data_IF_248191264138
#
_entry.id   IF_248191264138
#
_cell.length_a   1.000
_cell.length_b   1.000
_cell.length_c   1.000
_cell.angle_alpha   90.00
_cell.angle_beta   90.00
_cell.angle_gamma   90.00
#
_symmetry.space_group_name_H-M   'P 1'
#
loop_
_entity.id
_entity.type
_entity.pdbx_description
1 polymer ?
#
# COMPACT_ATOMS: atom_id res chain seq x y z
N UNK A 1 18.81 44.34 -65.06
CA UNK A 1 17.36 43.65 -65.18
C UNK A 1 17.41 42.27 -66.24
N UNK A 2 16.67 41.82 -65.36
CA UNK A 2 15.92 40.48 -65.77
C UNK A 2 16.93 39.08 -65.79
N UNK A 3 16.47 38.20 -66.00
CA UNK A 3 14.87 37.16 -65.37
C UNK A 3 15.40 35.93 -64.33
N UNK A 4 14.16 36.05 -63.48
CA UNK A 4 14.35 34.52 -62.78
C UNK A 4 13.26 33.53 -63.53
N UNK A 5 13.36 32.69 -63.58
CA UNK A 5 12.88 30.92 -63.97
C UNK A 5 12.99 30.45 -62.50
N UNK A 6 11.42 30.13 -62.54
CA UNK A 6 11.21 29.21 -61.51
C UNK A 6 10.67 27.91 -62.18
N UNK A 7 11.17 26.63 -61.89
CA UNK A 7 10.72 25.19 -62.30
C UNK A 7 10.19 24.93 -61.08
N UNK A 8 8.97 24.51 -61.83
CA UNK A 8 8.27 23.47 -61.27
C UNK A 8 8.43 22.45 -61.73
N UNK A 9 8.71 21.36 -60.44
CA UNK A 9 8.83 19.99 -60.67
C UNK A 9 7.73 19.27 -60.20
N UNK A 10 6.59 18.69 -61.19
CA UNK A 10 5.24 18.31 -60.71
C UNK A 10 5.76 16.91 -60.36
N UNK A 11 4.93 16.98 -59.24
CA UNK A 11 5.03 15.70 -58.14
C UNK A 11 4.24 14.61 -58.74
N UNK A 12 4.33 13.52 -59.33
CA UNK A 12 4.02 12.56 -59.73
C UNK A 12 3.59 11.83 -58.93
N UNK A 13 1.90 11.85 -58.05
CA UNK A 13 1.09 11.22 -57.23
C UNK A 13 0.52 9.93 -57.57
N UNK A 14 1.67 8.81 -58.03
CA UNK A 14 1.26 7.51 -58.17
C UNK A 14 -0.02 7.09 -57.35
N UNK A 15 -0.85 7.33 -57.45
CA UNK A 15 -2.07 6.44 -56.79
C UNK A 15 -1.52 5.56 -56.29
N UNK A 16 -1.54 4.83 -55.22
CA UNK A 16 -1.71 3.70 -54.26
C UNK A 16 -2.69 3.09 -54.42
N UNK A 17 -3.13 2.47 -55.74
CA UNK A 17 -4.16 0.82 -56.14
C UNK A 17 -3.88 0.39 -57.12
N UNK A 18 -2.72 -0.49 -56.98
CA UNK A 18 -2.54 -0.81 -58.36
C UNK A 18 -3.18 -2.44 -58.02
N UNK A 19 -4.12 -3.31 -58.03
CA UNK A 19 -4.24 -4.53 -57.62
C UNK A 19 -3.23 -5.72 -57.99
N UNK A 20 -2.75 -5.41 -59.65
CA UNK A 20 -1.83 -6.52 -60.11
C UNK A 20 -0.61 -6.07 -58.98
N UNK A 21 -0.46 -5.39 -58.43
CA UNK A 21 0.42 -4.85 -57.52
C UNK A 21 0.55 -5.91 -56.31
N UNK A 22 -0.32 -6.05 -55.78
CA UNK A 22 -0.89 -6.99 -55.10
C UNK A 22 -0.48 -8.97 -55.15
N UNK A 23 -1.09 -8.93 -56.41
CA UNK A 23 -0.69 -10.42 -56.68
C UNK A 23 0.92 -10.64 -56.91
N UNK A 24 1.75 -9.79 -57.24
CA UNK A 24 3.58 -9.78 -57.49
C UNK A 24 3.80 -9.99 -55.76
N UNK A 25 3.64 -9.02 -55.27
CA UNK A 25 4.32 -8.88 -53.99
C UNK A 25 3.68 -10.30 -53.17
N UNK A 26 2.15 -11.14 -53.36
CA UNK A 26 1.94 -12.05 -53.11
C UNK A 26 3.32 -13.32 -52.97
N UNK A 27 3.06 -13.41 -54.41
CA UNK A 27 4.18 -14.29 -55.14
C UNK A 27 5.41 -14.06 -54.27
N UNK A 28 6.39 -13.08 -54.17
CA UNK A 28 7.26 -12.57 -54.21
C UNK A 28 7.54 -13.27 -52.54
N UNK A 29 6.60 -12.74 -51.61
CA UNK A 29 6.38 -13.01 -49.93
C UNK A 29 6.24 -14.96 -49.93
N UNK A 30 5.79 -15.42 -50.83
CA UNK A 30 6.12 -16.87 -50.91
C UNK A 30 6.79 -17.34 -51.28
N UNK A 31 7.92 -16.76 -52.02
CA UNK A 31 8.56 -17.39 -52.40
C UNK A 31 10.05 -17.01 -51.14
N UNK A 32 10.06 -15.93 -50.43
CA UNK A 32 10.78 -15.59 -49.35
C UNK A 32 10.18 -16.38 -48.54
N UNK A 33 9.44 -16.87 -48.03
CA UNK A 33 8.83 -17.97 -46.97
C UNK A 33 9.58 -19.05 -47.15
N UNK A 34 9.69 -19.62 -48.19
CA UNK A 34 9.82 -20.86 -48.76
C UNK A 34 11.53 -21.36 -48.49
N UNK A 35 11.93 -20.06 -48.57
CA UNK A 35 13.51 -19.92 -48.94
C UNK A 35 14.10 -19.45 -46.91
N UNK A 36 13.14 -19.01 -46.42
CA UNK A 36 13.44 -18.65 -45.20
C UNK A 36 13.15 -20.20 -44.27
N UNK A 37 12.00 -20.99 -45.16
CA UNK A 37 11.65 -22.19 -44.52
C UNK A 37 13.11 -23.16 -44.98
N UNK A 38 13.82 -23.39 -45.78
CA UNK A 38 14.96 -24.26 -46.15
C UNK A 38 16.14 -23.81 -45.27
N UNK A 39 16.25 -22.40 -45.06
CA UNK A 39 17.39 -22.10 -44.11
C UNK A 39 16.63 -22.41 -42.49
N UNK A 40 15.19 -22.66 -41.99
CA UNK A 40 14.92 -23.22 -40.99
C UNK A 40 15.14 -24.35 -40.74
N UNK A 41 15.23 -25.16 -41.40
CA UNK A 41 15.38 -26.73 -41.45
C UNK A 41 17.33 -26.96 -41.59
N UNK A 42 18.07 -26.05 -41.78
CA UNK A 42 19.02 -26.45 -41.88
C UNK A 42 19.36 -27.41 -40.32
N UNK A 43 20.62 -28.45 -40.27
CA UNK A 43 20.38 -28.79 -38.78
C UNK A 43 21.65 -28.12 -37.67
N UNK A 44 22.34 -27.58 -38.27
CA UNK A 44 23.08 -26.64 -37.38
C UNK A 44 22.45 -25.34 -36.67
N UNK A 45 20.89 -24.98 -37.82
CA UNK A 45 20.07 -23.92 -37.06
C UNK A 45 19.26 -24.26 -36.18
N UNK A 46 19.10 -25.92 -36.37
CA UNK A 46 17.85 -26.10 -34.75
C UNK A 46 18.88 -26.53 -33.59
N UNK A 47 20.06 -26.71 -33.97
CA UNK A 47 21.03 -27.14 -32.72
C UNK A 47 21.34 -25.39 -31.81
N UNK A 48 21.31 -24.14 -32.40
CA UNK A 48 21.48 -23.35 -32.07
C UNK A 48 19.68 -22.41 -31.39
N UNK A 49 19.02 -23.27 -31.93
CA UNK A 49 17.50 -22.86 -31.29
C UNK A 49 17.25 -23.62 -30.36
N UNK A 50 17.83 -24.78 -30.29
CA UNK A 50 17.56 -25.73 -29.15
C UNK A 50 18.29 -24.73 -28.02
N UNK A 51 19.46 -24.40 -28.14
CA UNK A 51 19.97 -23.96 -26.83
C UNK A 51 19.59 -22.32 -26.62
N UNK A 52 19.53 -21.69 -27.56
CA UNK A 52 18.66 -20.45 -27.24
C UNK A 52 17.31 -20.64 -26.55
N UNK A 53 16.39 -21.53 -26.95
CA UNK A 53 15.08 -21.63 -26.37
C UNK A 53 15.46 -22.55 -24.78
N UNK A 54 16.49 -23.27 -24.56
CA UNK A 54 16.77 -23.67 -23.35
C UNK A 54 17.26 -22.75 -22.27
N UNK A 55 18.16 -21.67 -23.10
CA UNK A 55 18.24 -20.25 -22.10
C UNK A 55 17.07 -19.49 -22.19
N UNK A 56 16.73 -19.08 -23.22
CA UNK A 56 14.84 -18.63 -22.22
C UNK A 56 14.32 -18.70 -22.08
N UNK A 57 13.55 -20.31 -21.85
CA UNK A 57 13.22 -20.96 -20.75
C UNK A 57 14.02 -20.97 -19.36
N UNK A 58 14.95 -20.63 -18.77
CA UNK A 58 15.77 -20.44 -17.67
C UNK A 58 15.54 -19.21 -17.28
N UNK A 59 15.42 -17.96 -18.22
CA UNK A 59 15.30 -16.50 -18.17
C UNK A 59 13.31 -16.66 -18.13
N UNK A 60 12.69 -17.06 -18.50
CA UNK A 60 11.22 -16.91 -17.95
C UNK A 60 10.88 -17.87 -17.16
N UNK A 61 11.52 -18.19 -16.27
CA UNK A 61 11.59 -18.87 -15.24
C UNK A 61 11.76 -17.61 -13.87
N UNK A 62 12.57 -16.92 -13.83
CA UNK A 62 13.26 -15.96 -13.42
C UNK A 62 11.95 -14.91 -13.55
N UNK A 63 11.85 -14.55 -14.88
CA UNK A 63 10.95 -13.68 -15.03
C UNK A 63 9.35 -13.86 -14.46
N UNK A 64 9.22 -15.30 -14.63
CA UNK A 64 8.01 -15.51 -13.67
C UNK A 64 8.21 -15.46 -12.04
N UNK A 65 8.84 -15.51 -11.50
CA UNK A 65 9.19 -15.66 -10.39
C UNK A 65 9.05 -13.74 -10.10
N UNK A 66 9.81 -13.33 -10.71
CA UNK A 66 9.25 -11.61 -10.58
C UNK A 66 8.34 -10.97 -10.86
N UNK A 67 7.49 -11.59 -12.05
CA UNK A 67 6.16 -11.29 -12.05
C UNK A 67 5.11 -12.02 -10.73
N UNK A 68 5.24 -13.13 -10.51
CA UNK A 68 4.49 -13.77 -9.22
C UNK A 68 4.48 -12.54 -7.75
N UNK A 69 5.84 -11.92 -8.22
CA UNK A 69 6.08 -11.33 -6.49
C UNK A 69 5.35 -10.00 -6.96
N UNK A 70 5.90 -9.25 -7.82
CA UNK A 70 4.91 -8.39 -8.27
C UNK A 70 3.41 -8.09 -8.25
N UNK A 71 2.89 -9.11 -8.80
CA UNK A 71 1.27 -9.30 -8.75
C UNK A 71 1.36 -9.34 -7.61
N UNK A 72 1.76 -9.82 -6.19
CA UNK A 72 1.52 -10.39 -5.48
C UNK A 72 1.58 -8.38 -4.44
N UNK A 73 2.88 -8.04 -4.64
CA UNK A 73 3.19 -6.75 -4.69
C UNK A 73 1.98 -5.58 -4.71
N UNK A 74 1.43 -5.57 -5.64
CA UNK A 74 0.69 -5.06 -6.66
C UNK A 74 -0.96 -5.21 -5.77
N UNK A 75 -1.38 -6.49 -5.02
CA UNK A 75 -2.20 -6.70 -4.70
C UNK A 75 -1.78 -6.14 -2.92
N UNK A 76 -0.83 -6.15 -2.71
CA UNK A 76 -0.66 -5.59 -0.85
C UNK A 76 -0.65 -4.03 -0.85
N UNK A 77 0.43 -3.29 -2.16
CA UNK A 77 0.04 -2.11 -2.51
C UNK A 77 -1.20 -1.47 -2.65
N UNK A 78 -2.22 -2.12 -3.21
CA UNK A 78 -3.85 -2.33 -3.45
C UNK A 78 -4.77 -2.36 -2.17
N UNK A 79 -4.16 -3.44 -1.40
CA UNK A 79 -4.70 -3.50 -0.01
C UNK A 79 -4.29 -2.29 0.89
N UNK A 80 -3.21 -1.72 0.58
CA UNK A 80 -2.67 -0.44 1.86
C UNK A 80 -3.32 0.68 0.95
N UNK A 81 -3.50 1.16 -0.15
CA UNK A 81 -4.22 2.38 -0.35
C UNK A 81 -5.93 2.04 -0.12
N UNK A 82 -6.43 0.61 -0.10
CA UNK A 82 -7.74 0.74 0.26
C UNK A 82 -8.13 0.93 1.81
N UNK A 83 -6.92 0.06 2.60
CA UNK A 83 -7.01 0.73 3.82
C UNK A 83 -6.47 2.08 4.39
N UNK A 84 -5.68 2.66 4.02
CA UNK A 84 -5.76 4.74 3.98
C UNK A 84 -6.98 5.22 3.61
N UNK A 85 -7.42 4.10 2.58
CA UNK A 85 -8.99 5.20 1.72
C UNK A 85 -10.11 4.72 3.01
N UNK A 86 -10.05 3.17 3.82
CA UNK A 86 -10.63 3.44 4.63
C UNK A 86 -10.64 4.28 6.09
N UNK A 87 -9.51 4.24 6.48
CA UNK A 87 -9.21 4.90 7.63
C UNK A 87 -9.70 6.50 7.54
N UNK A 88 -9.64 7.31 6.19
CA UNK A 88 -10.09 8.40 5.36
C UNK A 88 -11.24 8.64 5.75
N UNK A 89 -12.13 7.24 4.88
CA UNK A 89 -13.41 7.29 4.81
C UNK A 89 -14.53 7.19 6.24
N UNK A 90 -13.40 6.54 7.57
CA UNK A 90 -13.97 5.42 8.39
C UNK A 90 -13.87 7.24 9.29
N UNK A 91 -12.29 8.15 9.11
CA UNK A 91 -12.70 9.34 9.73
C UNK A 91 -12.88 10.18 9.25
N UNK A 92 -13.76 10.75 7.93
CA UNK A 92 -14.83 11.56 7.74
C UNK A 92 -15.97 11.14 8.02
N UNK A 93 -16.21 9.81 8.26
CA UNK A 93 -18.02 9.22 8.59
C UNK A 93 -18.15 9.25 10.11
N UNK A 94 -17.14 8.91 10.82
CA UNK A 94 -16.96 9.22 12.21
C UNK A 94 -16.93 11.14 12.76
N UNK A 95 -16.16 11.87 12.25
CA UNK A 95 -16.15 13.21 11.83
C UNK A 95 -17.46 13.78 11.63
N UNK A 96 -18.23 13.49 10.49
CA UNK A 96 -19.75 13.41 10.28
C UNK A 96 -21.00 13.46 11.29
N UNK A 97 -20.67 12.17 11.52
CA UNK A 97 -21.27 11.71 13.18
C UNK A 97 -21.56 12.54 14.24
N UNK A 98 -20.44 13.00 14.50
CA UNK A 98 -19.53 13.79 15.70
C UNK A 98 -20.06 15.00 15.65
N UNK A 99 -20.37 15.57 14.28
CA UNK A 99 -21.01 17.07 13.98
C UNK A 99 -22.63 17.03 13.98
N UNK A 100 -23.22 15.57 13.40
CA UNK A 100 -24.38 16.03 13.57
C UNK A 100 -24.72 15.50 14.85
N UNK A 101 -24.04 14.77 15.77
CA UNK A 101 -24.27 14.96 17.34
C UNK A 101 -24.34 15.72 18.16
N UNK A 102 -24.04 17.38 17.24
CA UNK A 102 -23.56 18.58 18.34
C UNK A 102 -24.48 19.47 17.80
N UNK A 103 -25.74 19.10 16.56
CA UNK A 103 -26.35 20.53 16.57
C UNK A 103 -27.46 20.38 17.34
N UNK A 104 -27.47 21.81 17.67
CA UNK A 104 -28.64 21.91 18.70
C UNK A 104 -29.89 21.66 18.19
N UNK A 105 -30.17 21.59 17.23
CA UNK A 105 -31.82 21.66 16.33
C UNK A 105 -32.43 20.13 16.50
N UNK A 106 -31.36 19.20 16.26
CA UNK A 106 -31.84 17.75 16.42
C UNK A 106 -31.52 17.46 18.34
N UNK A 107 -32.95 18.00 19.43
CA UNK A 107 -33.10 17.25 21.08
C UNK A 107 -31.53 16.17 20.66
N UNK A 108 -30.90 16.05 22.29
CA UNK A 108 -29.83 14.77 22.21
C UNK A 108 -30.48 13.32 21.68
N UNK A 109 -30.26 13.04 20.82
CA UNK A 109 -30.38 11.61 20.34
C UNK A 109 -29.56 11.33 21.52
N UNK A 110 -30.27 10.00 21.70
CA UNK A 110 -30.23 8.33 22.32
C UNK A 110 -29.16 7.75 21.62
N UNK A 111 -28.05 7.45 21.64
CA UNK A 111 -26.80 6.90 20.87
C UNK A 111 -27.51 5.28 20.22
N UNK A 112 -28.73 4.95 20.70
CA UNK A 112 -29.22 3.65 19.81
C UNK A 112 -29.39 3.62 18.63
N UNK A 113 -30.39 4.62 18.55
CA UNK A 113 -30.66 5.41 16.91
C UNK A 113 -29.57 5.54 15.77
N UNK A 114 -28.45 5.73 16.67
CA UNK A 114 -27.16 5.79 15.36
C UNK A 114 -26.35 4.71 15.20
N UNK A 115 -26.76 3.43 16.22
CA UNK A 115 -25.75 2.37 15.49
C UNK A 115 -27.31 1.70 14.97
N UNK A 116 -28.51 1.59 14.74
CA UNK A 116 -29.82 1.27 14.26
C UNK A 116 -29.15 1.35 12.61
N UNK A 117 -29.07 2.75 12.55
CA UNK A 117 -29.05 3.74 11.32
C UNK A 117 -27.40 3.02 10.53
N UNK A 118 -26.64 2.76 11.47
CA UNK A 118 -25.07 2.00 10.99
C UNK A 118 -25.37 0.86 9.89
N UNK A 119 -26.16 -0.05 10.98
CA UNK A 119 -26.35 -1.18 11.04
C UNK A 119 -27.53 -1.31 9.37
N UNK A 120 -28.60 -0.79 9.52
CA UNK A 120 -29.36 -0.49 8.60
C UNK A 120 -28.59 -0.46 7.17
N UNK A 121 -27.49 0.74 6.99
CA UNK A 121 -26.86 1.09 5.69
C UNK A 121 -26.08 -0.31 5.27
N UNK A 122 -25.48 -0.24 6.24
CA UNK A 122 -24.60 -2.11 6.51
C UNK A 122 -25.44 -3.09 5.47
N UNK A 123 -26.68 -3.42 5.77
CA UNK A 123 -27.56 -4.74 5.28
C UNK A 123 -27.54 -4.16 4.06
N UNK A 124 -27.80 -2.52 3.62
CA UNK A 124 -28.67 -2.37 2.28
C UNK A 124 -27.39 -2.03 1.06
N UNK A 125 -26.49 -3.31 0.66
CA UNK A 125 -25.37 -3.20 0.31
C UNK A 125 -25.28 -2.31 -1.28
N UNK A 126 -23.86 -1.29 -0.87
CA UNK A 126 -23.78 -0.63 -2.08
C UNK A 126 -23.04 -1.42 -3.07
N UNK A 127 -23.98 -2.00 -3.82
CA UNK A 127 -23.59 -2.42 -5.15
C UNK A 127 -22.90 -1.31 -5.97
N UNK A 128 -22.90 -1.65 -7.23
CA UNK A 128 -22.21 -0.67 -8.33
C UNK A 128 -22.80 -0.30 -9.06
N UNK A 129 -23.34 0.51 -9.12
CA UNK A 129 -24.45 1.55 -9.71
C UNK A 129 -23.32 2.30 -11.25
N UNK A 130 -24.09 1.67 -12.49
CA UNK A 130 -22.99 2.58 -13.37
C UNK A 130 -23.90 3.64 -14.17
N UNK A 131 -23.27 4.87 -13.99
CA UNK A 131 -24.20 5.88 -14.30
C UNK A 131 -22.86 6.70 -15.12
N UNK A 132 -23.44 6.74 -16.56
CA UNK A 132 -22.28 7.12 -17.50
C UNK A 132 -22.07 8.58 -17.07
N UNK A 133 -21.23 9.43 -17.58
CA UNK A 133 -20.99 10.56 -16.98
C UNK A 133 -21.94 12.05 -17.86
N UNK A 134 -22.42 12.55 -17.36
CA UNK A 134 -23.03 13.88 -17.89
C UNK A 134 -22.05 14.77 -17.58
N UNK A 135 -21.93 15.61 -18.70
CA UNK A 135 -20.73 16.67 -19.24
C UNK A 135 -21.43 17.66 -18.68
N UNK A 136 -20.95 17.88 -17.60
CA UNK A 136 -21.28 19.89 -17.21
C UNK A 136 -20.58 20.59 -17.62
N UNK A 137 -20.91 21.62 -18.83
CA UNK A 137 -20.27 22.88 -19.28
C UNK A 137 -20.76 23.99 -18.65
N UNK A 138 -19.57 24.26 -17.66
CA UNK A 138 -19.85 25.40 -16.66
C UNK A 138 -18.34 26.47 -16.59
N UNK A 139 -17.98 27.14 -17.46
CA UNK A 139 -17.10 28.50 -17.69
C UNK A 139 -17.49 29.13 -16.06
N UNK A 140 -16.38 29.21 -14.75
CA UNK A 140 -16.18 30.78 -14.64
C UNK A 140 -15.05 30.83 -14.91
N UNK A 141 -14.38 31.72 -15.06
CA UNK A 141 -13.16 32.83 -15.01
C UNK A 141 -12.80 33.35 -13.50
N UNK A 142 -11.60 33.40 -12.75
CA UNK A 142 -11.36 33.85 -11.41
C UNK A 142 -10.54 33.64 -11.01
N UNK A 143 -8.90 33.85 -11.06
CA UNK A 143 -7.73 33.38 -10.81
C UNK A 143 -7.69 34.14 -9.18
N UNK A 144 -7.02 32.89 -7.95
CA UNK A 144 -6.90 33.34 -7.12
C UNK A 144 -5.67 32.12 -6.47
N UNK A 145 -4.63 31.97 -6.88
CA UNK A 145 -3.56 31.30 -6.11
C UNK A 145 -2.97 31.76 -5.26
N UNK A 146 -3.07 31.05 -3.83
CA UNK A 146 -2.46 30.90 -2.76
C UNK A 146 -0.85 30.05 -2.74
N UNK A 147 0.20 30.79 -2.80
CA UNK A 147 1.01 29.56 -2.01
C UNK A 147 1.46 29.79 -0.46
N UNK A 148 2.16 29.04 0.30
CA UNK A 148 1.26 28.24 1.13
C UNK A 148 1.86 28.85 2.74
N UNK A 149 1.28 28.77 3.41
CA UNK A 149 1.49 29.17 4.90
C UNK A 149 0.07 29.18 5.75
N UNK A 150 -0.98 29.68 5.00
CA UNK A 150 -2.59 29.78 5.79
C UNK A 150 -3.30 28.39 6.93
N UNK A 151 -3.25 28.72 7.98
CA UNK A 151 -3.70 27.52 8.95
C UNK A 151 -5.15 26.96 8.02
N UNK A 152 -4.61 25.54 7.46
CA UNK A 152 -6.01 24.93 7.19
C UNK A 152 -6.69 23.85 8.47
N UNK A 153 -7.67 23.62 7.97
CA UNK A 153 -8.88 23.39 8.90
C UNK A 153 -8.37 21.69 9.89
N UNK A 154 -7.51 21.21 9.34
CA UNK A 154 -6.32 20.35 10.01
C UNK A 154 -5.10 20.68 10.23
N UNK A 155 -4.70 21.45 10.85
CA UNK A 155 -4.05 22.08 11.73
C UNK A 155 -4.87 22.51 12.94
N UNK A 156 -5.51 22.91 13.06
CA UNK A 156 -6.66 23.21 13.67
C UNK A 156 -7.32 22.29 14.59
N UNK A 157 -7.48 21.12 14.06
CA UNK A 157 -8.26 19.68 13.84
C UNK A 157 -7.15 18.84 15.38
N UNK A 158 -5.65 18.95 14.62
CA UNK A 158 -4.63 18.18 15.43
C UNK A 158 -4.37 18.98 16.63
N UNK A 159 -4.08 20.35 16.49
CA UNK A 159 -4.45 21.20 17.95
C UNK A 159 -5.47 20.62 18.97
N UNK A 160 -6.84 20.81 18.17
CA UNK A 160 -8.13 20.39 19.28
C UNK A 160 -7.78 19.37 20.08
N UNK A 161 -7.78 17.98 19.14
CA UNK A 161 -7.33 16.85 19.61
C UNK A 161 -6.12 16.57 20.60
N UNK A 162 -5.27 17.53 20.65
CA UNK A 162 -3.93 17.29 21.36
C UNK A 162 -4.32 18.65 22.92
N UNK A 163 -5.13 19.73 22.50
CA UNK A 163 -5.42 20.55 23.27
C UNK A 163 -6.81 19.86 24.07
N UNK A 164 -7.72 19.19 24.02
CA UNK A 164 -8.54 18.38 24.79
C UNK A 164 -8.25 16.89 25.41
N UNK A 165 -6.78 16.82 24.97
CA UNK A 165 -6.03 15.76 25.79
C UNK A 165 -4.38 16.40 26.66
N UNK A 166 -4.24 17.63 26.36
CA UNK A 166 -3.37 18.20 26.90
C UNK A 166 -3.58 19.60 27.69
N UNK A 167 -4.92 19.71 27.92
CA UNK A 167 -5.24 20.72 28.47
C UNK A 167 -5.03 20.24 30.06
N UNK A 168 -3.70 21.23 30.32
CA UNK A 168 -3.11 21.89 31.80
C UNK A 168 -4.38 21.66 32.36
N UNK A 169 -5.03 20.82 33.02
CA UNK A 169 -6.04 20.35 34.23
C UNK A 169 -4.79 20.28 35.09
N UNK A 170 -3.48 20.42 36.06
CA UNK A 170 -2.63 20.68 36.50
C UNK A 170 -2.48 19.36 36.99
N UNK A 171 -1.54 18.13 36.92
CA UNK A 171 -1.18 17.21 37.87
C UNK A 171 -2.10 16.51 38.59
N UNK A 172 -3.06 16.21 38.34
CA UNK A 172 -4.10 15.28 38.69
C UNK A 172 -3.45 13.52 38.88
N UNK A 173 -3.12 13.37 39.95
CA UNK A 173 -2.74 12.40 40.41
C UNK A 173 -3.54 10.91 39.73
N UNK A 174 -2.70 10.86 38.57
CA UNK A 174 -3.65 9.83 37.61
C UNK A 174 -3.13 8.13 39.15
N UNK A 175 -4.48 7.28 38.09
CA UNK A 175 -4.21 6.10 39.35
C UNK A 175 -2.78 4.96 38.92
N UNK A 176 -2.40 4.99 39.81
CA UNK A 176 -1.50 3.92 39.86
C UNK A 176 -1.46 2.86 38.67
N UNK A 177 -2.82 1.74 38.94
CA UNK A 177 -2.94 0.94 37.43
C UNK A 177 -2.62 2.14 36.15
N UNK A 178 -3.40 2.98 35.52
CA UNK A 178 -2.88 3.35 34.68
C UNK A 178 -1.89 4.58 34.54
N UNK A 179 -1.03 4.52 35.50
CA UNK A 179 0.61 4.82 35.17
C UNK A 179 1.37 3.86 34.79
N UNK A 180 1.15 2.45 35.44
CA UNK A 180 1.61 1.07 35.04
C UNK A 180 1.15 0.89 33.52
N UNK A 181 0.47 1.08 32.50
CA UNK A 181 -0.01 0.62 31.22
C UNK A 181 1.02 2.09 30.45
N UNK A 182 0.98 3.62 31.38
CA UNK A 182 1.37 4.42 30.55
C UNK A 182 3.38 4.10 30.18
N UNK A 183 3.62 3.81 31.63
CA UNK A 183 4.99 3.56 31.36
C UNK A 183 5.49 2.15 30.57
N UNK A 184 4.61 1.06 30.63
CA UNK A 184 4.77 0.02 30.01
C UNK A 184 4.46 0.50 28.03
N UNK A 185 3.71 1.21 27.78
CA UNK A 185 3.37 1.81 25.80
C UNK A 185 4.57 2.75 26.18
N UNK A 186 5.38 3.36 27.00
CA UNK A 186 6.30 4.22 26.54
C UNK A 186 7.64 3.50 26.41
N UNK A 187 8.12 2.03 27.52
CA UNK A 187 8.97 1.12 27.24
C UNK A 187 8.76 0.39 26.06
N UNK A 188 7.78 -0.13 25.65
CA UNK A 188 7.55 -0.60 24.41
C UNK A 188 7.70 0.13 23.22
N UNK A 189 7.58 1.67 23.49
CA UNK A 189 7.84 2.64 22.38
C UNK A 189 9.46 2.52 22.19
N UNK A 190 10.46 2.51 23.48
CA UNK A 190 11.59 3.18 23.38
C UNK A 190 12.35 1.84 22.85
N UNK A 191 11.92 0.99 22.94
CA UNK A 191 12.35 -0.59 22.68
C UNK A 191 12.30 -0.82 21.06
N UNK A 192 11.20 -0.10 20.57
CA UNK A 192 10.95 0.07 19.36
C UNK A 192 11.81 0.95 17.93
N UNK A 193 12.38 1.96 18.83
CA UNK A 193 12.79 3.00 18.41
C UNK A 193 13.89 2.87 18.88
N UNK A 194 14.16 2.07 19.71
CA UNK A 194 15.85 1.11 19.95
C UNK A 194 16.32 0.52 18.70
N UNK A 195 14.90 -1.26 18.04
CA UNK A 195 15.06 -1.29 17.38
C UNK A 195 15.29 -1.25 15.78
N UNK A 196 14.72 0.20 15.25
CA UNK A 196 14.74 0.83 14.54
C UNK A 196 16.15 1.99 14.13
N UNK A 197 16.39 1.86 15.31
CA UNK A 197 18.45 2.37 15.25
C UNK A 197 19.26 2.45 14.09
N UNK A 198 19.66 2.89 14.05
CA UNK A 198 21.17 2.83 13.06
C UNK A 198 22.08 1.74 13.62
N UNK A 199 22.18 1.65 14.68
CA UNK A 199 23.24 0.56 15.31
C UNK A 199 22.59 -0.75 15.18
N UNK A 200 21.35 -1.21 15.09
CA UNK A 200 20.81 -2.10 14.88
C UNK A 200 21.46 -3.11 13.54
N UNK A 201 22.16 -3.88 13.65
CA UNK A 201 22.36 -4.86 12.79
C UNK A 201 21.30 -5.67 12.10
N UNK A 202 21.58 -5.74 10.79
CA UNK A 202 20.33 -6.33 9.70
C UNK A 202 20.18 -7.74 10.54
N UNK A 203 20.64 -8.71 10.89
CA UNK A 203 20.12 -10.12 11.44
C UNK A 203 19.58 -9.30 12.59
N UNK A 204 19.95 -8.85 13.84
CA UNK A 204 19.16 -8.73 15.10
C UNK A 204 17.66 -7.36 15.04
N UNK A 205 17.61 -6.59 13.86
CA UNK A 205 16.44 -6.21 13.20
C UNK A 205 15.16 -7.39 12.68
N UNK A 206 15.87 -8.48 11.99
CA UNK A 206 15.19 -9.22 11.27
C UNK A 206 14.05 -10.47 12.79
N UNK A 207 15.72 -10.45 13.93
CA UNK A 207 14.85 -11.36 14.98
C UNK A 207 13.93 -10.08 15.96
N UNK A 208 14.04 -8.98 15.72
CA UNK A 208 13.16 -7.98 16.35
C UNK A 208 12.29 -7.71 15.45
N UNK A 209 11.46 -8.13 14.01
CA UNK A 209 11.01 -8.64 13.37
C UNK A 209 9.96 -9.52 13.90
N UNK A 210 10.51 -10.39 14.12
CA UNK A 210 9.82 -11.89 14.90
C UNK A 210 9.08 -11.40 16.11
N UNK A 211 9.80 -10.62 16.81
CA UNK A 211 8.91 -10.51 18.20
C UNK A 211 7.60 -10.02 18.23
N UNK A 212 7.70 -8.80 17.08
CA UNK A 212 6.32 -8.48 16.90
C UNK A 212 4.81 -9.24 17.20
N UNK A 213 5.13 -9.86 16.33
CA UNK A 213 3.83 -11.16 16.19
C UNK A 213 3.57 -11.62 17.81
N UNK A 214 4.20 -12.34 18.76
CA UNK A 214 3.93 -12.47 19.81
C UNK A 214 3.70 -11.20 20.59
N UNK A 215 4.21 -9.53 20.40
CA UNK A 215 4.07 -9.08 21.27
C UNK A 215 2.78 -8.62 21.24
N UNK A 216 2.15 -8.13 19.60
CA UNK A 216 0.91 -7.41 19.40
C UNK A 216 -0.20 -8.71 20.22
N UNK A 217 0.11 -9.92 19.59
CA UNK A 217 -0.71 -11.17 20.33
C UNK A 217 -1.01 -11.29 21.81
N UNK A 218 -0.20 -10.74 22.56
CA UNK A 218 0.34 -10.56 23.89
C UNK A 218 -0.86 -9.34 24.44
N UNK A 219 -0.81 -8.50 23.82
CA UNK A 219 -1.70 -6.91 23.62
C UNK A 219 -2.97 -7.44 23.66
N UNK A 220 -3.31 -7.91 23.01
CA UNK A 220 -4.49 -8.61 21.95
C UNK A 220 -5.14 -9.62 23.05
N UNK A 221 -4.74 -9.97 23.65
CA UNK A 221 -4.75 -11.34 24.80
C UNK A 221 -5.28 -10.60 26.20
N UNK A 222 -4.18 -9.87 26.64
CA UNK A 222 -4.90 -8.64 27.94
C UNK A 222 -5.68 -7.64 27.86
N UNK A 223 -5.96 -7.70 26.39
CA UNK A 223 -7.31 -6.48 26.51
C UNK A 223 -8.63 -7.15 26.21
N UNK A 224 -8.72 -8.75 25.78
CA UNK A 224 -9.79 -9.70 25.74
C UNK A 224 -9.93 -9.70 27.46
N UNK A 225 -8.94 -10.00 27.94
CA UNK A 225 -8.80 -10.37 29.61
C UNK A 225 -9.71 -9.39 30.22
N UNK A 226 -8.87 -8.11 30.04
CA UNK A 226 -9.74 -6.63 30.42
C UNK A 226 -11.20 -6.70 29.96
N UNK A 227 -11.83 -7.31 28.93
CA UNK A 227 -12.83 -7.10 28.69
C UNK A 227 -13.98 -7.86 29.25
N UNK A 228 -13.29 -9.34 29.21
CA UNK A 228 -14.15 -10.22 29.85
C UNK A 228 -14.24 -9.71 31.71
N UNK A 229 -12.97 -9.65 31.81
CA UNK A 229 -12.84 -9.25 34.06
C UNK A 229 -14.31 -8.04 33.96
N UNK A 230 -14.41 -7.05 32.64
CA UNK A 230 -14.38 -5.65 32.81
C UNK A 230 -16.46 -6.30 32.93
N UNK A 231 -16.93 -7.20 32.10
CA UNK A 231 -18.07 -7.42 32.27
C UNK A 231 -18.79 -8.21 33.33
N UNK A 232 -17.83 -9.31 34.06
CA UNK A 232 -18.20 -9.67 35.40
C UNK A 232 -18.30 -9.19 35.74
N UNK A 233 -17.10 -8.58 36.59
CA UNK A 233 -17.53 -7.78 37.99
C UNK A 233 -17.36 -6.00 37.87
N UNK A 234 -17.80 -5.68 37.03
CA UNK A 234 -17.69 -4.28 36.73
C UNK A 234 -19.64 -3.71 36.29
N UNK A 235 -20.20 -2.69 36.34
CA UNK A 235 -21.14 -1.99 36.41
C UNK A 235 -21.02 -1.23 34.33
N UNK A 236 -20.32 -1.67 33.80
CA UNK A 236 -19.86 -0.92 32.79
C UNK A 236 -20.89 -0.92 31.68
N UNK A 237 -21.05 0.18 31.09
CA UNK A 237 -21.71 0.14 30.04
C UNK A 237 -21.38 -0.78 28.24
N UNK A 238 -22.35 -1.65 28.21
CA UNK A 238 -22.29 -2.52 27.26
C UNK A 238 -21.51 -1.82 25.93
N UNK A 239 -21.89 -0.79 25.21
CA UNK A 239 -20.77 -0.29 24.39
C UNK A 239 -19.38 0.21 24.48
N UNK A 240 -19.10 0.39 26.02
CA UNK A 240 -17.85 -0.02 26.50
C UNK A 240 -17.26 -1.29 26.18
N UNK A 241 -17.71 -2.83 26.46
CA UNK A 241 -17.36 -4.02 26.69
C UNK A 241 -17.21 -4.30 24.92
N UNK A 242 -18.47 -3.70 24.55
CA UNK A 242 -18.12 -3.94 22.74
C UNK A 242 -16.53 -3.61 22.09
N UNK A 243 -16.52 -2.05 22.55
CA UNK A 243 -14.95 -1.83 22.59
C UNK A 243 -13.92 -2.16 22.43
N UNK A 244 -13.92 -3.03 23.95
CA UNK A 244 -12.32 -3.93 23.96
C UNK A 244 -12.06 -4.78 22.77
N UNK A 245 -13.45 -5.54 22.70
CA UNK A 245 -13.57 -6.93 21.39
C UNK A 245 -13.07 -6.25 20.12
N UNK A 246 -13.33 -4.72 19.74
CA UNK A 246 -13.07 -4.00 18.64
C UNK A 246 -11.09 -3.81 18.69
N UNK A 247 -10.82 -3.36 19.94
CA UNK A 247 -9.45 -2.90 19.98
C UNK A 247 -8.78 -4.51 20.14
N UNK A 248 -9.12 -5.35 20.79
CA UNK A 248 -8.37 -6.81 20.48
C UNK A 248 -8.82 -7.57 19.78
N UNK A 249 -9.73 -7.35 18.48
CA UNK A 249 -9.15 -7.67 17.04
C UNK A 249 -8.68 -6.75 16.39
N UNK A 250 -8.32 -5.85 16.33
CA UNK A 250 -7.67 -4.47 15.74
C UNK A 250 -6.04 -5.10 16.04
N UNK A 251 -5.96 -5.43 17.59
CA UNK A 251 -4.62 -5.67 17.78
C UNK A 251 -4.18 -7.00 17.43
N UNK A 252 -5.28 -8.40 16.97
CA UNK A 252 -4.55 -9.59 16.88
C UNK A 252 -4.73 -9.35 14.82
N UNK A 253 -5.44 -8.44 14.29
CA UNK A 253 -5.21 -8.42 12.94
C UNK A 253 -3.87 -7.69 12.86
N UNK A 254 -3.46 -6.83 13.48
CA UNK A 254 -1.57 -6.22 13.60
C UNK A 254 -0.47 -7.42 13.82
N UNK A 255 -1.23 -8.50 14.61
CA UNK A 255 -0.50 -9.65 15.11
C UNK A 255 0.18 -9.87 13.75
N UNK A 256 -1.36 -10.97 12.76
CA UNK A 256 -0.87 -11.40 11.60
C UNK A 256 -0.58 -10.58 10.89
N UNK A 257 -0.24 -9.22 10.83
CA UNK A 257 -0.04 -8.48 9.35
C UNK A 257 1.76 -8.65 10.00
N UNK A 258 1.82 -8.50 10.82
CA UNK A 258 3.64 -8.80 12.14
C UNK A 258 4.18 -9.96 11.69
N UNK A 259 3.48 -11.22 11.44
CA UNK A 259 3.93 -12.52 11.14
C UNK A 259 4.09 -12.25 9.62
N UNK A 260 3.93 -11.31 8.55
CA UNK A 260 4.34 -11.44 7.18
C UNK A 260 5.89 -10.84 7.57
N UNK A 261 6.57 -10.04 8.44
CA UNK A 261 7.21 -8.96 8.03
C UNK A 261 8.65 -9.37 8.27
N UNK A 262 9.14 -10.34 8.86
CA UNK A 262 10.47 -11.48 8.33
C UNK A 262 10.57 -12.22 7.34
N UNK A 263 9.19 -12.30 6.82
CA UNK A 263 9.62 -12.67 5.15
C UNK A 263 9.64 -12.10 4.05
N UNK A 264 8.64 -10.70 4.34
CA UNK A 264 9.30 -9.93 3.24
C UNK A 264 10.26 -9.42 3.52
N UNK A 265 11.20 -9.09 4.97
CA UNK A 265 12.70 -8.11 4.95
C UNK A 265 13.57 -9.22 4.48
N UNK A 266 13.24 -10.46 4.42
CA UNK A 266 14.69 -11.73 4.22
C UNK A 266 14.32 -11.49 2.49
N UNK A 267 13.20 -11.54 1.83
CA UNK A 267 13.12 -11.16 0.54
C UNK A 267 13.54 -10.03 -0.10
N UNK A 268 13.51 -8.52 0.95
CA UNK A 268 14.10 -7.75 0.65
C UNK A 268 15.20 -7.81 0.60
N UNK A 269 16.16 -8.24 1.53
CA UNK A 269 17.47 -8.39 2.11
C UNK A 269 18.13 -9.38 1.60
N UNK A 270 17.22 -10.55 0.73
CA UNK A 270 18.15 -11.65 0.47
C UNK A 270 19.74 -11.84 -0.08
N UNK A 271 20.30 -10.55 -0.45
CA UNK A 271 21.49 -10.87 -0.93
C UNK A 271 22.40 -10.67 0.16
N UNK A 272 22.09 -9.32 0.81
CA UNK A 272 22.98 -8.78 1.91
C UNK A 272 22.69 -9.86 3.43
N UNK A 273 21.93 -10.35 3.58
CA UNK A 273 21.67 -11.29 4.95
C UNK A 273 22.60 -12.54 4.24
N UNK A 274 22.34 -13.01 3.05
CA UNK A 274 23.23 -14.24 2.41
C UNK A 274 24.58 -13.45 2.62
N UNK A 275 25.27 -12.52 2.31
CA UNK A 275 26.78 -11.98 2.60
C UNK A 275 27.07 -12.13 4.21
N UNK A 276 25.76 -11.81 5.04
CA UNK A 276 26.48 -11.40 6.35
C UNK A 276 26.51 -13.39 6.91
N UNK A 277 25.53 -14.10 6.83
CA UNK A 277 25.17 -15.24 6.81
C UNK A 277 26.48 -16.56 6.85
N UNK A 278 27.27 -16.09 4.94
CA UNK A 278 27.68 -16.46 4.50
C UNK A 278 28.94 -15.71 3.90
N UNK A 279 29.64 -15.20 5.16
CA UNK A 279 30.76 -13.79 4.30
C UNK A 279 32.13 -14.90 3.84
N UNK A 280 32.67 -14.41 2.64
CA UNK A 280 33.33 -15.01 1.98
C UNK A 280 34.69 -14.44 2.59
N UNK A 281 35.85 -15.32 2.66
CA UNK A 281 37.13 -14.59 2.87
C UNK A 281 37.78 -13.94 2.84
N UNK A 282 38.14 -13.01 3.93
CA UNK A 282 38.51 -11.43 4.08
C UNK A 282 37.25 -10.26 4.08
N UNK A 283 36.00 -11.15 4.27
CA UNK A 283 34.88 -9.84 4.17
C UNK A 283 34.85 -9.61 5.71
N UNK A 284 34.94 -10.02 6.20
CA UNK A 284 34.85 -10.36 8.06
C UNK A 284 35.50 -8.75 8.71
N UNK A 285 36.47 -8.18 7.87
CA UNK A 285 37.39 -6.92 7.88
C UNK A 285 36.36 -5.88 7.87
N UNK A 286 35.40 -6.04 6.80
CA UNK A 286 34.70 -4.77 6.37
C UNK A 286 33.08 -4.64 7.25
N UNK A 287 32.80 -5.46 7.62
CA UNK A 287 31.85 -5.80 8.63
C UNK A 287 31.82 -4.93 9.94
N UNK A 288 30.98 -3.25 9.47
CA UNK A 288 30.82 -2.66 10.60
C UNK A 288 29.61 -2.81 11.64
N UNK A 289 29.16 -4.09 11.81
CA UNK A 289 28.29 -4.28 13.09
C UNK A 289 29.07 -5.39 13.83
N UNK A 290 30.66 -5.78 13.48
CA UNK A 290 31.63 -6.09 14.52
C UNK A 290 32.75 -5.04 15.07
N UNK A 291 32.63 -3.48 14.48
CA UNK A 291 33.61 -2.53 15.34
C UNK A 291 32.88 -1.90 16.27
N UNK A 292 33.29 -2.78 17.24
CA UNK A 292 33.48 -1.88 18.67
C UNK A 292 34.00 -0.60 19.43
#
# INVERSE_FOLDING_TARGET
>A
MGRTRPGHRSGVRRSVTDPASRAVRRREARRLVRRLGKIWRNPRAVRTRRRARARWRGMRTQAQRVSGYLRRRRWALRMRGWWQGIGDLWGRWWNTLRRRASDPRYGRLRGWQLGVAAAAIGAIGAGPKKSAPRVLTGRIIGTCAPVPGGEGPLSIAGRLIFALTSDDEGDKPVAPEVQRVRDAAEELRAALQALGGSQVGMLTYEQGLKELEPTLSTVADGLTEMGTMAEDEQPLDPAVTEFFTVISDAARGSAEVASELPGLFRAAHEVELGRLEAPRTHEERWDVSHQD
#
